data_IF_429875986981
#
_entry.id   IF_429875986981
#
_cell.length_a   1.000
_cell.length_b   1.000
_cell.length_c   1.000
_cell.angle_alpha   90.00
_cell.angle_beta   90.00
_cell.angle_gamma   90.00
#
_symmetry.space_group_name_H-M   'P 1'
#
loop_
_entity.id
_entity.type
_entity.pdbx_description
1 polymer ?
#
# COMPACT_ATOMS: atom_id res chain seq x y z
N UNK A 1 35.65 -42.76 -17.39
CA UNK A 1 34.40 -42.76 -17.68
C UNK A 1 33.55 -41.79 -17.66
N UNK A 2 32.43 -41.71 -18.41
CA UNK A 2 31.92 -40.42 -19.22
C UNK A 2 30.50 -40.57 -18.15
N UNK A 3 30.58 -39.62 -17.17
CA UNK A 3 29.72 -39.89 -16.52
C UNK A 3 28.19 -39.77 -16.67
N UNK A 4 27.57 -40.94 -17.47
CA UNK A 4 25.87 -40.51 -17.67
C UNK A 4 25.24 -39.48 -16.83
N UNK A 5 25.98 -38.19 -18.10
CA UNK A 5 24.95 -36.76 -17.22
C UNK A 5 23.15 -36.63 -17.63
N UNK A 6 22.95 -36.73 -16.05
CA UNK A 6 21.66 -36.87 -15.67
C UNK A 6 20.72 -35.82 -16.59
N UNK A 7 20.34 -35.79 -17.64
CA UNK A 7 19.80 -34.95 -18.63
C UNK A 7 18.21 -34.67 -18.27
N UNK A 8 17.66 -33.64 -17.38
CA UNK A 8 15.98 -33.60 -17.62
C UNK A 8 15.61 -33.32 -19.10
N UNK A 9 13.96 -34.02 -19.20
CA UNK A 9 13.82 -33.78 -20.86
C UNK A 9 13.46 -32.09 -20.78
N UNK A 10 13.45 -31.39 -21.90
CA UNK A 10 12.61 -30.21 -22.28
C UNK A 10 11.86 -30.04 -22.41
N UNK A 11 11.34 -29.05 -21.71
CA UNK A 11 9.42 -28.77 -21.64
C UNK A 11 8.77 -28.79 -22.90
N UNK A 12 7.91 -29.15 -23.37
CA UNK A 12 7.09 -29.22 -24.75
C UNK A 12 7.08 -27.69 -24.60
N UNK A 13 6.88 -27.25 -26.80
CA UNK A 13 7.18 -26.08 -27.02
C UNK A 13 5.64 -25.93 -26.83
N UNK A 14 5.78 -24.22 -26.21
CA UNK A 14 4.56 -23.93 -25.60
C UNK A 14 3.53 -23.53 -26.81
N UNK A 15 2.02 -23.73 -26.91
CA UNK A 15 0.71 -23.89 -27.69
C UNK A 15 1.43 -22.45 -28.56
N UNK A 16 0.88 -22.62 -30.36
CA UNK A 16 0.92 -21.32 -30.77
C UNK A 16 -0.32 -20.83 -30.89
N UNK A 17 -0.33 -19.59 -31.57
CA UNK A 17 -1.66 -18.64 -31.23
C UNK A 17 -2.23 -19.56 -32.28
N UNK A 18 -1.78 -20.18 -33.38
CA UNK A 18 -2.74 -20.63 -34.48
C UNK A 18 -3.26 -22.23 -33.98
N UNK A 19 -2.58 -23.26 -33.23
CA UNK A 19 -2.95 -23.92 -32.35
C UNK A 19 -4.33 -23.90 -31.77
N UNK A 20 -4.42 -22.55 -30.96
CA UNK A 20 -5.05 -22.37 -29.53
C UNK A 20 -6.46 -22.15 -30.79
N UNK A 21 -6.57 -21.10 -31.57
CA UNK A 21 -7.61 -20.46 -32.97
C UNK A 21 -8.07 -21.43 -33.50
N UNK A 22 -7.22 -23.01 -33.62
CA UNK A 22 -8.20 -23.91 -34.51
C UNK A 22 -8.50 -25.01 -33.44
N UNK A 23 -8.01 -25.00 -32.48
CA UNK A 23 -8.63 -25.80 -31.45
C UNK A 23 -10.19 -26.01 -30.95
N UNK A 24 -10.82 -27.42 -31.25
CA UNK A 24 -12.39 -27.45 -31.48
C UNK A 24 -12.67 -27.45 -29.98
N UNK A 25 -12.13 -28.02 -29.06
CA UNK A 25 -11.77 -27.67 -27.77
C UNK A 25 -11.96 -26.55 -26.83
N UNK A 26 -12.69 -26.69 -26.29
CA UNK A 26 -12.80 -25.46 -24.94
C UNK A 26 -13.01 -25.70 -23.77
N UNK A 27 -12.43 -25.36 -22.55
CA UNK A 27 -12.68 -26.32 -21.19
C UNK A 27 -13.62 -25.12 -20.28
N UNK A 28 -14.80 -25.86 -19.33
CA UNK A 28 -15.35 -24.74 -18.76
C UNK A 28 -14.61 -23.94 -17.87
N UNK A 29 -15.00 -22.77 -17.91
CA UNK A 29 -14.40 -21.13 -17.21
C UNK A 29 -13.81 -21.72 -15.39
N UNK A 30 -14.97 -22.45 -15.30
CA UNK A 30 -14.54 -23.04 -13.60
C UNK A 30 -13.36 -23.77 -13.67
N UNK A 31 -13.13 -24.77 -14.67
CA UNK A 31 -11.97 -25.46 -15.13
C UNK A 31 -10.93 -24.66 -15.20
N UNK A 32 -10.50 -23.68 -16.09
CA UNK A 32 -9.88 -23.12 -16.27
C UNK A 32 -9.16 -22.11 -15.10
N UNK A 33 -10.09 -21.19 -14.25
CA UNK A 33 -9.80 -20.87 -12.83
C UNK A 33 -9.29 -21.62 -12.35
N UNK A 34 -9.98 -23.08 -11.36
CA UNK A 34 -8.95 -24.30 -10.45
C UNK A 34 -7.62 -24.54 -11.03
N UNK A 35 -7.50 -24.91 -12.07
CA UNK A 35 -6.25 -24.90 -12.53
C UNK A 35 -5.33 -23.81 -12.37
N UNK A 36 -5.65 -22.37 -12.70
CA UNK A 36 -4.74 -21.49 -13.03
C UNK A 36 -4.34 -21.54 -11.07
N UNK A 37 -5.72 -21.60 -10.46
CA UNK A 37 -5.11 -20.97 -8.84
C UNK A 37 -4.52 -22.67 -8.43
N UNK A 38 -4.64 -23.35 -8.59
CA UNK A 38 -4.33 -24.51 -8.05
C UNK A 38 -3.09 -24.72 -8.41
N UNK A 39 -2.19 -24.75 -9.82
CA UNK A 39 -0.68 -24.25 -9.94
C UNK A 39 0.03 -23.07 -9.54
N UNK A 40 -0.77 -21.87 -9.30
CA UNK A 40 -0.64 -20.77 -8.68
C UNK A 40 -0.48 -21.42 -6.81
N UNK A 41 -1.09 -22.21 -6.01
CA UNK A 41 -0.71 -22.38 -4.91
C UNK A 41 0.18 -23.01 -4.95
N UNK A 42 0.01 -24.06 -5.89
CA UNK A 42 1.30 -25.41 -5.61
C UNK A 42 2.75 -24.45 -5.99
N UNK A 43 2.70 -23.42 -7.06
CA UNK A 43 4.28 -23.10 -7.18
C UNK A 43 4.72 -22.11 -5.58
N UNK A 44 3.56 -21.23 -5.31
CA UNK A 44 4.06 -20.70 -4.45
C UNK A 44 4.20 -20.90 -3.27
N UNK A 45 3.82 -22.41 -2.62
CA UNK A 45 3.85 -22.98 -1.73
C UNK A 45 5.66 -23.95 -1.57
N UNK A 46 5.97 -24.10 -2.92
CA UNK A 46 6.73 -24.78 -3.04
C UNK A 46 7.82 -23.69 -2.83
N UNK A 47 7.86 -21.99 -3.74
CA UNK A 47 8.87 -21.21 -3.96
C UNK A 47 9.19 -20.69 -2.27
N UNK A 48 7.84 -21.07 -1.03
CA UNK A 48 8.15 -20.78 0.13
C UNK A 48 9.63 -21.42 0.99
N UNK A 49 9.33 -22.78 0.36
CA UNK A 49 10.06 -24.12 0.88
C UNK A 49 11.48 -24.16 0.43
N UNK A 50 11.70 -24.18 -0.88
CA UNK A 50 12.83 -24.50 -1.76
C UNK A 50 14.12 -23.93 -1.13
N UNK A 51 15.38 -24.57 -0.78
CA UNK A 51 15.97 -24.53 -0.21
C UNK A 51 17.59 -24.54 -1.45
N UNK A 52 17.19 -24.82 -2.25
CA UNK A 52 17.94 -24.97 -3.56
C UNK A 52 18.91 -23.95 -3.60
N UNK A 53 17.81 -23.12 -4.48
CA UNK A 53 18.12 -21.36 -4.83
C UNK A 53 17.21 -20.17 -3.90
N UNK A 54 18.40 -19.43 -3.58
CA UNK A 54 17.54 -18.13 -2.60
C UNK A 54 17.11 -17.42 -4.06
N UNK A 55 15.36 -17.11 -3.40
CA UNK A 55 14.72 -16.34 -4.15
C UNK A 55 15.04 -15.35 -3.78
N UNK A 56 15.32 -13.97 -4.79
CA UNK A 56 15.54 -12.54 -4.58
C UNK A 56 14.49 -12.32 -3.60
N UNK A 57 14.86 -11.26 -2.41
CA UNK A 57 14.10 -10.52 -2.36
C UNK A 57 12.86 -9.57 -2.99
N UNK A 58 11.74 -9.96 -2.77
CA UNK A 58 10.59 -10.02 -3.43
C UNK A 58 10.70 -8.63 -3.01
N UNK A 59 10.50 -7.73 -3.78
CA UNK A 59 10.36 -5.60 -3.75
C UNK A 59 8.75 -6.22 -3.72
N UNK A 60 7.90 -5.62 -3.42
CA UNK A 60 6.49 -5.72 -3.23
C UNK A 60 6.04 -4.82 -4.58
N UNK A 61 6.87 -4.02 -5.04
CA UNK A 61 6.38 -3.37 -6.24
C UNK A 61 7.01 -4.27 -7.86
N UNK A 62 7.73 -5.12 -7.75
CA UNK A 62 8.08 -5.78 -8.92
C UNK A 62 7.07 -6.99 -9.35
N UNK A 63 6.62 -7.57 -10.52
CA UNK A 63 5.98 -8.28 -10.91
C UNK A 63 6.67 -9.50 -10.12
N UNK A 64 5.72 -10.05 -9.63
CA UNK A 64 5.83 -11.50 -9.52
C UNK A 64 4.69 -12.75 -8.79
N UNK A 65 4.88 -14.02 -8.67
CA UNK A 65 3.74 -15.13 -8.87
C UNK A 65 2.81 -14.52 -7.86
N UNK A 66 3.53 -14.45 -6.34
CA UNK A 66 3.15 -13.81 -5.32
C UNK A 66 2.21 -12.55 -5.39
N UNK A 67 3.22 -11.97 -6.04
CA UNK A 67 2.31 -10.26 -6.03
C UNK A 67 0.92 -9.98 -6.69
N UNK A 68 1.02 -10.81 -7.81
CA UNK A 68 0.00 -11.22 -8.60
C UNK A 68 -1.04 -11.96 -8.21
N UNK A 69 -0.84 -13.47 -7.35
CA UNK A 69 -1.73 -14.17 -6.61
C UNK A 69 -2.32 -13.15 -5.78
N UNK A 70 -1.46 -12.51 -4.83
CA UNK A 70 -2.21 -11.58 -3.29
C UNK A 70 -3.34 -10.65 -4.18
N UNK A 71 -2.70 -10.32 -5.07
CA UNK A 71 -3.49 -8.92 -6.18
C UNK A 71 -5.01 -9.69 -6.53
N UNK A 72 -4.66 -10.14 -6.84
CA UNK A 72 -6.27 -11.73 -7.78
C UNK A 72 -7.01 -11.91 -6.36
N UNK A 73 -6.35 -12.29 -4.89
CA UNK A 73 -6.78 -12.75 -3.97
C UNK A 73 -7.79 -11.52 -2.89
N UNK A 74 -6.95 -10.19 -2.78
CA UNK A 74 -7.14 -9.14 -2.80
C UNK A 74 -8.12 -8.16 -3.17
N UNK A 75 -8.37 -8.66 -4.65
CA UNK A 75 -9.80 -8.19 -5.25
C UNK A 75 -9.31 -6.88 -6.15
N UNK A 76 -8.43 -6.71 -6.43
CA UNK A 76 -7.65 -5.99 -7.25
C UNK A 76 -7.50 -5.86 -9.16
N UNK A 77 -8.13 -5.01 -9.43
CA UNK A 77 -7.90 -5.16 -10.86
C UNK A 77 -6.92 -5.18 -11.69
N UNK A 78 -6.75 -6.08 -12.86
CA UNK A 78 -5.45 -6.12 -13.43
C UNK A 78 -5.46 -4.29 -14.22
N UNK A 79 -4.32 -3.96 -15.14
CA UNK A 79 -3.84 -2.60 -15.67
C UNK A 79 -4.91 -3.10 -17.13
N UNK A 80 -5.85 -1.93 -17.19
CA UNK A 80 -6.22 -1.92 -18.59
C UNK A 80 -4.66 -1.93 -19.54
N UNK A 81 -5.16 -2.65 -20.49
CA UNK A 81 -4.12 -2.66 -21.76
C UNK A 81 -4.39 -1.29 -22.74
N UNK A 82 -5.41 -0.75 -22.61
CA UNK A 82 -6.19 0.17 -23.67
C UNK A 82 -4.93 1.34 -22.87
N UNK A 83 -3.79 1.58 -23.34
CA UNK A 83 -3.28 2.73 -23.56
C UNK A 83 -3.66 4.16 -23.25
N UNK A 84 -3.80 5.08 -22.15
CA UNK A 84 -5.05 6.30 -21.83
C UNK A 84 -4.64 6.69 -22.66
N UNK A 85 -5.48 7.67 -23.38
CA UNK A 85 -5.35 8.20 -25.25
C UNK A 85 -4.38 9.45 -24.22
N UNK A 86 -3.64 9.85 -24.56
CA UNK A 86 -2.54 10.80 -24.18
C UNK A 86 -3.60 12.67 -23.91
N UNK A 87 -4.71 11.89 -24.93
CA UNK A 87 -5.58 13.15 -25.01
C UNK A 87 -6.77 13.40 -23.36
N UNK A 88 -7.03 12.33 -23.31
CA UNK A 88 -7.68 11.73 -22.09
C UNK A 88 -7.71 11.97 -20.47
N UNK A 89 -6.04 12.20 -20.63
CA UNK A 89 -5.77 12.39 -18.87
C UNK A 89 -5.79 13.41 -18.54
N UNK A 90 -6.79 14.54 -18.89
CA UNK A 90 -7.18 15.42 -18.39
C UNK A 90 -8.73 15.34 -17.99
N UNK A 91 -9.89 14.52 -18.02
CA UNK A 91 -11.07 14.27 -18.01
C UNK A 91 -11.20 12.94 -17.49
N UNK A 92 -11.01 13.16 -15.95
CA UNK A 92 -11.76 12.66 -14.70
C UNK A 92 -11.85 11.41 -14.10
N UNK A 93 -11.93 11.28 -12.89
CA UNK A 93 -11.92 9.25 -12.50
C UNK A 93 -13.32 9.03 -12.00
N UNK A 94 -14.48 9.73 -13.33
CA UNK A 94 -16.02 9.37 -12.87
C UNK A 94 -16.41 8.01 -13.13
N UNK A 95 -15.70 7.15 -14.09
CA UNK A 95 -16.35 5.81 -15.02
C UNK A 95 -16.47 4.76 -14.38
N UNK A 96 -15.34 4.45 -12.83
CA UNK A 96 -15.62 3.54 -11.67
C UNK A 96 -17.19 3.32 -11.08
N UNK A 97 -17.76 4.49 -10.86
CA UNK A 97 -18.67 4.91 -9.93
C UNK A 97 -20.57 3.95 -10.60
N UNK A 98 -19.99 3.78 -11.94
CA UNK A 98 -21.20 3.37 -12.74
C UNK A 98 -21.66 2.24 -12.68
N UNK A 99 -20.95 1.07 -12.29
CA UNK A 99 -21.27 -0.36 -12.49
C UNK A 99 -21.78 -0.64 -11.22
N UNK A 100 -22.17 -0.32 -10.41
CA UNK A 100 -22.62 -0.51 -9.12
C UNK A 100 -24.01 -0.67 -8.94
N UNK A 101 -24.94 -0.42 -9.95
CA UNK A 101 -26.68 -0.41 -9.68
C UNK A 101 -27.07 -2.07 -10.24
N UNK A 102 -27.28 -2.72 -10.08
CA UNK A 102 -27.86 -3.87 -9.54
C UNK A 102 -28.55 -4.86 -8.33
N UNK A 103 -28.78 -3.96 -7.59
CA UNK A 103 -29.09 -4.83 -6.25
C UNK A 103 -30.77 -4.20 -5.52
N UNK A 104 -32.05 -4.95 -6.00
CA UNK A 104 -33.04 -5.13 -5.69
C UNK A 104 -33.73 -4.61 -3.69
N UNK A 105 -34.36 -3.75 -4.18
CA UNK A 105 -35.09 -3.31 -3.06
C UNK A 105 -35.51 -4.60 -2.07
N UNK A 106 -34.98 -4.81 -0.91
CA UNK A 106 -35.34 -4.88 0.06
C UNK A 106 -35.43 -3.96 1.33
N UNK A 107 -36.79 -3.40 1.59
CA UNK A 107 -36.99 -2.68 3.28
C UNK A 107 -36.35 -3.10 4.03
N UNK A 108 -36.02 -2.44 5.36
CA UNK A 108 -36.00 -2.83 6.58
C UNK A 108 -34.68 -3.41 7.34
N UNK A 109 -33.38 -2.93 7.51
CA UNK A 109 -32.33 -3.18 8.25
C UNK A 109 -31.58 -2.08 9.08
N UNK A 110 -31.88 -1.49 10.10
CA UNK A 110 -30.91 -0.69 10.99
C UNK A 110 -29.58 -0.24 10.26
N UNK A 111 -29.23 1.52 10.68
CA UNK A 111 -28.14 2.24 10.61
C UNK A 111 -27.25 1.45 11.11
N UNK A 112 -26.01 0.29 10.72
CA UNK A 112 -25.07 0.31 10.65
C UNK A 112 -24.24 0.86 10.43
N UNK A 113 -22.91 1.52 10.88
CA UNK A 113 -22.48 2.71 10.74
C UNK A 113 -21.46 2.07 10.06
N UNK A 114 -20.95 1.12 8.90
CA UNK A 114 -20.21 0.68 7.97
C UNK A 114 -19.53 2.07 7.79
N UNK A 115 -18.55 2.47 8.73
CA UNK A 115 -17.38 3.60 8.22
C UNK A 115 -16.86 2.72 6.41
N UNK A 116 -17.42 3.09 5.61
CA UNK A 116 -16.71 2.89 3.91
C UNK A 116 -15.47 3.23 4.18
N UNK A 117 -14.83 2.25 4.37
CA UNK A 117 -13.17 2.88 4.44
C UNK A 117 -12.86 3.18 2.93
N UNK A 118 -13.22 4.31 2.32
CA UNK A 118 -13.38 5.26 1.30
C UNK A 118 -12.23 4.94 0.40
N UNK A 119 -12.06 4.91 -0.32
CA UNK A 119 -10.87 4.35 -1.38
C UNK A 119 -9.84 5.46 -0.87
N UNK A 120 -9.02 5.01 -0.28
CA UNK A 120 -7.57 5.86 -0.04
C UNK A 120 -7.18 6.52 -1.42
N UNK A 121 -7.20 7.55 -1.64
CA UNK A 121 -6.40 8.81 -3.04
C UNK A 121 -5.07 7.62 -3.56
N UNK A 122 -5.34 7.34 -4.55
CA UNK A 122 -4.11 6.62 -5.00
C UNK A 122 -4.38 4.85 -4.81
N UNK A 123 -5.31 4.34 -4.54
CA UNK A 123 -5.44 2.60 -4.19
C UNK A 123 -6.12 2.38 -5.57
N UNK A 124 -5.45 1.23 -6.38
CA UNK A 124 -6.01 0.80 -7.52
C UNK A 124 -7.70 0.10 -7.16
N UNK A 125 -8.22 0.50 -7.97
CA UNK A 125 -9.57 -0.26 -8.09
C UNK A 125 -9.65 -1.81 -7.67
N UNK A 126 -10.64 -1.72 -6.58
CA UNK A 126 -11.00 -3.12 -6.00
C UNK A 126 -12.64 -3.79 -6.51
N UNK A 127 -12.20 -5.24 -6.37
CA UNK A 127 -13.45 -5.79 -6.47
C UNK A 127 -13.76 -6.77 -5.29
N UNK A 128 -15.03 -6.75 -4.38
CA UNK A 128 -15.06 -7.82 -3.50
C UNK A 128 -14.92 -9.12 -3.84
N UNK A 129 -15.65 -9.55 -4.89
CA UNK A 129 -15.57 -11.02 -5.28
C UNK A 129 -14.42 -11.65 -5.19
N UNK A 130 -14.40 -12.76 -4.59
CA UNK A 130 -13.70 -13.90 -4.30
C UNK A 130 -12.95 -14.05 -5.92
N UNK A 131 -11.72 -14.49 -6.11
CA UNK A 131 -11.07 -15.06 -7.24
C UNK A 131 -12.22 -16.09 -8.21
N UNK A 132 -12.64 -17.08 -7.78
CA UNK A 132 -13.54 -17.69 -8.48
C UNK A 132 -14.70 -16.97 -8.62
N UNK A 133 -15.60 -16.37 -8.47
CA UNK A 133 -16.55 -15.66 -8.65
C UNK A 133 -15.94 -14.08 -9.62
N UNK A 134 -14.95 -13.87 -9.90
CA UNK A 134 -14.31 -13.28 -10.76
C UNK A 134 -14.55 -13.39 -12.48
N UNK A 135 -14.22 -12.17 -13.41
CA UNK A 135 -14.19 -12.38 -14.38
C UNK A 135 -13.35 -13.37 -14.95
N UNK A 136 -13.58 -14.25 -16.04
CA UNK A 136 -11.88 -14.67 -16.43
C UNK A 136 -11.04 -14.09 -16.66
N UNK A 137 -10.80 -13.15 -17.60
CA UNK A 137 -10.20 -12.35 -18.04
C UNK A 137 -9.35 -11.80 -16.85
N UNK A 138 -9.97 -11.24 -15.86
CA UNK A 138 -8.74 -10.93 -14.35
C UNK A 138 -7.46 -12.11 -14.24
N UNK A 139 -7.43 -13.07 -14.48
CA UNK A 139 -6.47 -14.47 -14.70
C UNK A 139 -5.16 -13.99 -16.08
N UNK A 140 -5.62 -13.53 -17.08
CA UNK A 140 -5.17 -12.96 -17.97
C UNK A 140 -3.02 -13.14 -17.45
N UNK A 141 -2.60 -11.89 -16.62
CA UNK A 141 -1.73 -11.80 -15.94
C UNK A 141 -0.96 -13.12 -14.85
N UNK A 142 -1.95 -13.68 -14.39
CA UNK A 142 -2.27 -14.76 -13.66
C UNK A 142 -1.32 -16.23 -14.56
N UNK A 143 -1.95 -16.17 -15.60
CA UNK A 143 -1.41 -17.19 -16.80
C UNK A 143 0.05 -17.06 -17.39
N UNK A 144 0.53 -15.62 -17.28
CA UNK A 144 1.21 -15.31 -17.89
C UNK A 144 2.59 -15.48 -17.24
N UNK A 145 2.37 -15.16 -16.44
CA UNK A 145 3.25 -15.51 -14.53
C UNK A 145 3.72 -16.83 -14.46
N UNK A 146 2.80 -17.90 -14.62
CA UNK A 146 2.74 -18.81 -14.30
C UNK A 146 3.51 -19.76 -15.34
N UNK A 147 3.13 -19.46 -16.50
CA UNK A 147 4.32 -20.03 -17.92
C UNK A 147 5.69 -19.62 -17.35
N UNK A 148 5.96 -18.62 -17.32
CA UNK A 148 7.12 -17.45 -17.17
C UNK A 148 8.10 -18.43 -15.90
N UNK A 149 7.14 -18.45 -14.76
CA UNK A 149 7.62 -19.31 -13.26
C UNK A 149 7.97 -20.53 -13.61
N UNK A 150 7.28 -21.43 -14.36
CA UNK A 150 7.56 -22.88 -14.76
C UNK A 150 8.97 -23.03 -15.44
N UNK A 151 8.95 -22.31 -16.65
CA UNK A 151 10.08 -22.61 -17.08
C UNK A 151 10.86 -22.10 -16.88
N UNK A 152 11.11 -20.73 -16.32
CA UNK A 152 12.33 -20.13 -15.18
C UNK A 152 13.04 -21.64 -14.19
N UNK A 153 12.08 -21.88 -13.35
CA UNK A 153 11.92 -22.99 -12.53
C UNK A 153 12.98 -24.35 -13.08
N UNK A 154 12.40 -24.60 -14.33
CA UNK A 154 12.84 -25.69 -15.10
C UNK A 154 14.34 -25.61 -15.33
N UNK A 155 14.38 -24.38 -15.93
CA UNK A 155 15.60 -23.97 -16.79
C UNK A 155 17.08 -24.08 -15.34
N UNK A 156 16.66 -23.55 -14.11
CA UNK A 156 17.42 -23.48 -13.06
C UNK A 156 17.39 -25.15 -12.42
N UNK A 157 16.34 -26.04 -12.74
CA UNK A 157 17.20 -27.23 -12.24
C UNK A 157 17.87 -27.87 -13.35
N UNK A 158 18.16 -27.55 -14.46
CA UNK A 158 18.55 -27.78 -15.44
C UNK A 158 19.88 -27.54 -15.54
N UNK A 159 20.15 -26.06 -15.41
CA UNK A 159 21.33 -25.37 -14.77
C UNK A 159 21.98 -26.11 -14.09
N UNK A 160 21.41 -26.64 -12.70
CA UNK A 160 22.30 -26.95 -11.25
C UNK A 160 22.40 -28.82 -11.45
N UNK A 161 21.33 -29.64 -12.38
CA UNK A 161 21.88 -30.49 -12.99
C UNK A 161 23.67 -30.78 -13.81
N UNK A 162 23.37 -30.03 -14.78
CA UNK A 162 24.15 -29.93 -15.66
C UNK A 162 25.38 -29.38 -15.20
N UNK A 163 25.63 -28.44 -14.24
CA UNK A 163 27.04 -28.22 -13.26
C UNK A 163 27.52 -29.30 -12.22
N UNK A 164 26.41 -30.14 -12.39
CA UNK A 164 26.96 -31.66 -11.18
C UNK A 164 26.70 -31.02 -9.51
N UNK A 165 26.09 -30.13 -9.45
CA UNK A 165 25.63 -29.24 -7.86
C UNK A 165 24.52 -29.90 -7.44
N UNK A 166 24.15 -30.69 -7.93
CA UNK A 166 22.57 -31.66 -7.44
C UNK A 166 22.08 -32.97 -8.30
N UNK A 167 22.33 -33.97 -8.12
CA UNK A 167 21.51 -35.11 -8.60
C UNK A 167 20.31 -35.01 -8.72
N UNK A 168 19.43 -36.14 -9.67
CA UNK A 168 17.38 -36.22 -9.55
C UNK A 168 17.35 -37.09 -8.68
N UNK A 169 18.16 -37.74 -7.62
CA UNK A 169 17.33 -37.57 -6.16
C UNK A 169 17.91 -36.95 -5.09
N UNK A 170 18.06 -35.83 -5.44
CA UNK A 170 18.60 -34.92 -4.01
C UNK A 170 16.77 -34.18 -4.00
N UNK A 171 16.84 -33.79 -2.58
CA UNK A 171 15.33 -33.63 -2.25
C UNK A 171 15.42 -31.52 -2.29
N UNK A 172 14.40 -30.98 -2.67
CA UNK A 172 14.44 -29.80 -3.01
C UNK A 172 14.07 -28.92 -1.57
N UNK A 173 14.21 -29.82 -0.78
CA UNK A 173 13.84 -28.93 0.64
C UNK A 173 13.77 -30.40 1.83
N UNK A 174 14.29 -29.90 2.92
CA UNK A 174 14.11 -31.01 4.08
C UNK A 174 12.70 -31.54 3.98
N UNK A 175 12.59 -33.33 3.52
CA UNK A 175 11.51 -33.97 3.76
C UNK A 175 10.63 -33.25 2.42
N UNK A 176 11.41 -32.57 1.34
CA UNK A 176 10.29 -31.97 0.32
C UNK A 176 10.63 -33.30 -0.64
N UNK A 177 10.44 -33.26 -2.08
CA UNK A 177 10.02 -34.12 -3.04
C UNK A 177 11.55 -33.84 -3.97
N UNK A 178 11.87 -35.15 -4.22
CA UNK A 178 13.15 -35.20 -4.83
C UNK A 178 13.04 -34.29 -6.40
N UNK A 179 14.13 -33.57 -6.74
CA UNK A 179 13.74 -32.74 -7.89
C UNK A 179 13.54 -33.73 -9.19
N UNK A 180 13.64 -35.31 -9.62
CA UNK A 180 13.16 -35.95 -10.40
C UNK A 180 11.33 -35.64 -10.30
N UNK A 181 11.05 -35.51 -8.71
CA UNK A 181 9.15 -35.70 -8.87
C UNK A 181 8.84 -34.26 -8.60
N UNK A 182 9.95 -33.10 -8.41
CA UNK A 182 9.28 -32.15 -9.01
C UNK A 182 9.27 -31.45 -9.88
N UNK A 183 10.51 -32.06 -11.40
CA UNK A 183 10.44 -31.50 -12.82
C UNK A 183 9.42 -32.21 -12.87
N UNK A 184 8.98 -33.69 -12.99
CA UNK A 184 7.39 -34.27 -13.32
C UNK A 184 6.17 -33.20 -12.66
N UNK A 185 6.16 -32.56 -12.13
CA UNK A 185 4.60 -31.89 -11.80
C UNK A 185 5.52 -30.09 -12.63
N UNK A 186 6.21 -30.09 -12.73
CA UNK A 186 6.18 -29.07 -13.52
C UNK A 186 5.97 -28.80 -14.62
N UNK A 187 5.96 -30.60 -15.28
CA UNK A 187 5.77 -30.92 -16.52
C UNK A 187 4.55 -30.81 -16.96
N UNK A 188 3.44 -31.20 -15.49
CA UNK A 188 2.22 -31.77 -15.65
C UNK A 188 1.47 -30.69 -15.85
N UNK A 189 2.25 -29.71 -14.94
CA UNK A 189 1.91 -28.00 -14.80
C UNK A 189 2.03 -27.66 -16.15
N UNK A 190 2.94 -27.49 -16.62
CA UNK A 190 3.29 -26.54 -17.98
C UNK A 190 2.21 -27.37 -19.21
N UNK A 191 2.09 -29.11 -18.82
CA UNK A 191 1.21 -29.45 -20.18
C UNK A 191 -0.36 -29.20 -19.71
N UNK A 192 -0.95 -28.64 -18.71
CA UNK A 192 -1.83 -27.95 -18.45
C UNK A 192 -2.33 -26.61 -18.83
N UNK A 193 -1.33 -25.70 -18.61
CA UNK A 193 -1.37 -24.52 -18.84
C UNK A 193 -1.26 -24.18 -20.48
N UNK A 194 -0.53 -25.61 -21.08
CA UNK A 194 -0.27 -25.19 -22.71
C UNK A 194 -1.38 -26.32 -23.16
N UNK A 195 -2.25 -26.89 -23.02
CA UNK A 195 -3.58 -27.11 -23.07
C UNK A 195 -4.16 -26.45 -24.19
N UNK A 196 -4.51 -26.35 -25.60
CA UNK A 196 -5.15 -25.67 -26.31
C UNK A 196 -6.62 -25.10 -26.09
N UNK A 197 -7.47 -26.06 -25.43
CA UNK A 197 -8.85 -26.01 -25.43
C UNK A 197 -8.65 -24.88 -23.97
N UNK A 198 -8.17 -24.90 -22.89
CA UNK A 198 -7.82 -23.92 -21.62
C UNK A 198 -7.28 -22.37 -22.40
N UNK A 199 -6.40 -22.57 -23.14
CA UNK A 199 -5.76 -21.39 -23.58
C UNK A 199 -6.87 -20.57 -24.94
N UNK A 200 -7.56 -21.53 -25.00
CA UNK A 200 -8.60 -20.79 -26.34
C UNK A 200 -9.70 -20.46 -25.49
N UNK A 201 -10.23 -20.65 -24.11
CA UNK A 201 -11.31 -20.59 -23.29
C UNK A 201 -10.70 -18.86 -22.77
N UNK A 202 -9.49 -19.08 -22.14
CA UNK A 202 -9.12 -17.95 -21.62
C UNK A 202 -8.74 -16.73 -22.73
N UNK A 203 -8.23 -17.12 -24.33
CA UNK A 203 -8.10 -16.28 -25.12
C UNK A 203 -9.91 -15.44 -25.44
N UNK A 204 -10.71 -16.25 -25.27
CA UNK A 204 -12.03 -15.88 -25.77
C UNK A 204 -12.66 -15.20 -24.81
N UNK A 205 -12.42 -15.46 -23.63
CA UNK A 205 -12.86 -13.93 -22.60
C UNK A 205 -11.85 -12.83 -22.48
N UNK A 206 -10.76 -12.80 -22.59
CA UNK A 206 -10.06 -11.66 -22.73
C UNK A 206 -10.64 -10.48 -24.33
N UNK A 207 -10.82 -11.36 -25.47
CA UNK A 207 -11.11 -10.52 -26.25
C UNK A 207 -12.85 -10.14 -25.94
N UNK A 208 -13.44 -11.10 -25.31
CA UNK A 208 -14.58 -10.09 -25.29
C UNK A 208 -14.59 -9.38 -23.70
N UNK A 209 -13.64 -9.06 -22.80
CA UNK A 209 -13.61 -8.23 -22.14
C UNK A 209 -12.79 -6.85 -22.65
N UNK A 210 -11.78 -7.22 -23.75
CA UNK A 210 -11.27 -6.04 -24.37
C UNK A 210 -12.68 -5.21 -25.41
N UNK A 211 -13.47 -6.34 -26.33
CA UNK A 211 -13.95 -5.79 -26.95
C UNK A 211 -15.48 -4.80 -26.07
N UNK A 212 -15.84 -5.22 -24.69
CA UNK A 212 -16.64 -4.81 -24.01
C UNK A 212 -15.84 -2.95 -23.41
N UNK A 213 -14.66 -3.49 -23.33
CA UNK A 213 -13.93 -1.70 -22.69
C UNK A 213 -14.05 -1.04 -23.66
N UNK A 214 -13.69 -1.51 -24.83
CA UNK A 214 -13.95 -0.31 -26.42
C UNK A 214 -15.11 -0.05 -26.65
N UNK A 215 -16.22 -0.97 -26.67
CA UNK A 215 -17.92 -0.51 -26.31
C UNK A 215 -17.94 0.53 -25.29
N UNK A 216 -17.39 0.43 -24.02
CA UNK A 216 -17.58 1.47 -22.84
C UNK A 216 -16.83 2.19 -23.28
N UNK A 217 -15.61 2.82 -23.89
CA UNK A 217 -14.81 3.52 -24.36
C UNK A 217 -15.59 4.47 -24.98
N UNK A 218 -15.52 3.69 -26.17
CA UNK A 218 -17.13 4.62 -27.24
C UNK A 218 -18.13 5.33 -26.72
N UNK A 219 -18.79 4.70 -25.76
CA UNK A 219 -20.04 4.79 -24.87
C UNK A 219 -19.39 6.53 -24.33
N UNK A 220 -18.76 6.42 -23.31
CA UNK A 220 -17.75 7.32 -23.09
C UNK A 220 -17.46 8.81 -24.22
N UNK A 221 -16.99 8.25 -24.82
CA UNK A 221 -16.36 9.36 -25.85
C UNK A 221 -18.20 10.45 -26.24
N UNK A 222 -18.55 9.37 -26.47
CA UNK A 222 -20.44 9.60 -27.06
C UNK A 222 -20.43 10.54 -25.89
N UNK A 223 -21.09 10.24 -24.43
CA UNK A 223 -21.18 10.99 -23.64
C UNK A 223 -20.93 12.28 -23.32
N UNK A 224 -18.86 12.47 -23.55
CA UNK A 224 -18.12 13.70 -23.61
C UNK A 224 -18.68 14.47 -25.00
N UNK A 225 -19.45 14.14 -25.76
CA UNK A 225 -19.73 14.94 -26.69
C UNK A 225 -18.24 15.16 -28.10
N UNK A 226 -17.40 14.04 -27.87
CA UNK A 226 -16.69 14.19 -28.65
C UNK A 226 -16.65 13.41 -29.95
N UNK A 227 -17.38 12.73 -30.03
CA UNK A 227 -18.00 12.07 -31.35
C UNK A 227 -19.51 12.06 -31.67
N UNK A 228 -20.03 12.15 -32.85
CA UNK A 228 -21.53 12.54 -32.75
C UNK A 228 -21.84 10.80 -33.03
N UNK A 229 -23.36 10.84 -32.55
CA UNK A 229 -24.44 9.63 -32.77
C UNK A 229 -23.97 8.85 -33.55
N UNK A 230 -24.31 8.92 -35.04
CA UNK A 230 -23.60 8.85 -36.15
C UNK A 230 -22.11 7.45 -36.28
N UNK A 231 -20.89 8.32 -35.57
CA UNK A 231 -19.71 8.03 -35.53
C UNK A 231 -19.68 6.13 -35.03
N UNK A 232 -20.70 7.00 -33.50
CA UNK A 232 -21.06 5.76 -32.56
C UNK A 232 -21.10 4.72 -32.86
N UNK A 233 -22.80 4.73 -33.45
CA UNK A 233 -23.12 4.05 -34.68
C UNK A 233 -22.20 3.05 -35.46
N UNK A 234 -21.26 3.71 -36.44
CA UNK A 234 -20.38 2.83 -36.93
C UNK A 234 -19.42 2.65 -36.29
N UNK A 235 -18.92 3.40 -35.47
CA UNK A 235 -17.64 2.19 -34.77
C UNK A 235 -18.03 0.95 -33.84
N UNK A 236 -19.15 1.01 -33.43
CA UNK A 236 -20.07 0.29 -32.43
C UNK A 236 -20.42 -1.35 -33.90
N UNK A 237 -20.55 -0.51 -35.24
CA UNK A 237 -21.16 -1.88 -36.04
C UNK A 237 -19.15 -2.19 -36.52
N UNK A 238 -18.46 -1.38 -36.77
CA UNK A 238 -17.14 -2.09 -36.68
C UNK A 238 -16.73 -3.17 -35.85
N UNK A 239 -16.89 -2.47 -34.79
CA UNK A 239 -16.17 -3.72 -33.30
C UNK A 239 -17.05 -4.84 -32.78
N UNK A 240 -18.05 -4.99 -33.48
CA UNK A 240 -19.01 -6.42 -33.59
C UNK A 240 -18.75 -6.69 -34.92
N UNK A 241 -18.55 -6.45 -36.47
CA UNK A 241 -18.51 -7.19 -37.26
C UNK A 241 -17.21 -8.07 -37.17
N UNK A 242 -16.36 -7.47 -36.55
CA UNK A 242 -15.39 -8.85 -36.59
C UNK A 242 -13.90 -8.83 -35.09
N UNK A 243 -15.13 -9.23 -34.29
CA UNK A 243 -14.64 -9.75 -32.97
C UNK A 243 -13.00 -10.37 -33.15
N UNK A 244 -13.11 -11.63 -34.04
CA UNK A 244 -12.21 -12.24 -34.10
C UNK A 244 -11.13 -11.66 -34.41
N UNK A 245 -10.97 -10.11 -34.86
CA UNK A 245 -9.71 -9.26 -34.84
C UNK A 245 -8.91 -8.57 -33.75
N UNK A 246 -9.88 -8.20 -32.51
CA UNK A 246 -9.66 -7.83 -31.46
C UNK A 246 -8.63 -9.32 -30.75
N UNK A 247 -7.48 -8.46 -30.50
CA UNK A 247 -6.47 -9.45 -29.93
C UNK A 247 -6.92 -9.94 -28.79
N UNK A 248 -6.76 -11.22 -28.49
CA UNK A 248 -7.04 -11.77 -27.38
C UNK A 248 -5.43 -12.41 -26.81
N UNK A 249 -5.27 -13.32 -25.70
CA UNK A 249 -3.66 -13.66 -25.40
C UNK A 249 -2.58 -12.98 -26.60
N UNK A 250 -1.79 -12.15 -26.17
CA UNK A 250 -0.28 -11.49 -26.61
C UNK A 250 0.65 -12.91 -26.95
N UNK A 251 1.11 -13.20 -27.73
CA UNK A 251 2.12 -14.08 -27.41
C UNK A 251 3.54 -13.47 -27.16
N UNK A 252 3.93 -13.58 -26.22
CA UNK A 252 5.04 -12.67 -26.38
C UNK A 252 6.37 -13.62 -26.22
N UNK A 253 7.14 -13.50 -27.73
CA UNK A 253 8.62 -13.18 -27.74
C UNK A 253 8.85 -15.06 -27.77
N UNK A 254 7.63 -16.38 -28.25
CA UNK A 254 8.63 -17.14 -27.60
C UNK A 254 8.18 -18.10 -26.20
N UNK A 255 7.20 -16.92 -25.67
CA UNK A 255 7.09 -17.22 -23.89
C UNK A 255 8.81 -17.72 -23.42
N UNK A 256 9.30 -17.20 -23.69
CA UNK A 256 10.79 -16.58 -22.73
C UNK A 256 10.50 -15.74 -21.59
N UNK A 257 10.85 -16.46 -20.41
CA UNK A 257 10.64 -16.00 -18.91
C UNK A 257 10.87 -14.50 -19.12
N UNK A 258 12.06 -14.00 -19.36
CA UNK A 258 12.41 -13.07 -19.24
C UNK A 258 11.68 -11.51 -19.31
N UNK A 259 11.08 -12.09 -21.31
CA UNK A 259 10.17 -11.02 -22.11
C UNK A 259 9.01 -11.33 -21.48
N UNK A 260 8.26 -12.11 -20.60
CA UNK A 260 6.93 -12.20 -19.98
C UNK A 260 7.09 -11.31 -18.71
N UNK A 261 8.08 -11.29 -17.95
CA UNK A 261 8.39 -10.59 -16.75
C UNK A 261 8.79 -8.99 -17.40
N UNK A 262 9.02 -8.75 -18.21
CA UNK A 262 9.67 -7.43 -18.48
C UNK A 262 8.38 -6.94 -19.23
N UNK A 263 7.42 -7.71 -19.94
CA UNK A 263 6.32 -6.96 -20.35
C UNK A 263 5.38 -6.67 -19.04
N UNK A 264 5.25 -7.46 -18.16
CA UNK A 264 4.25 -7.35 -17.16
C UNK A 264 4.70 -6.25 -16.18
N UNK A 265 6.23 -6.10 -15.77
CA UNK A 265 6.95 -5.02 -15.50
C UNK A 265 6.09 -3.44 -16.45
N UNK A 266 6.56 -3.71 -17.23
CA UNK A 266 5.94 -2.18 -18.06
C UNK A 266 4.28 -1.99 -18.08
N UNK A 267 3.79 -3.36 -18.62
CA UNK A 267 2.19 -2.92 -18.07
C UNK A 267 1.62 -2.71 -16.51
N UNK A 268 2.55 -2.87 -15.14
CA UNK A 268 2.04 -3.04 -13.78
C UNK A 268 3.14 -1.26 -13.83
N UNK A 269 3.63 -0.62 -14.21
CA UNK A 269 4.81 0.53 -14.10
C UNK A 269 4.25 1.39 -13.30
N UNK A 270 2.84 1.91 -14.07
CA UNK A 270 2.56 3.29 -13.64
C UNK A 270 1.82 2.68 -11.91
N UNK A 271 1.10 1.57 -12.18
CA UNK A 271 0.53 1.33 -10.90
C UNK A 271 1.68 1.23 -9.54
N UNK A 272 2.32 0.63 -9.67
CA UNK A 272 3.41 0.50 -8.79
C UNK A 272 3.74 1.68 -8.52
N UNK A 273 4.26 2.72 -9.74
CA UNK A 273 4.95 3.81 -9.32
C UNK A 273 3.62 5.23 -8.13
N UNK A 274 2.69 4.74 -8.25
CA UNK A 274 1.30 5.71 -7.39
C UNK A 274 1.59 5.11 -6.07
N UNK A 275 1.16 3.36 -6.17
CA UNK A 275 1.48 2.83 -4.85
C UNK A 275 2.47 3.06 -3.74
N UNK A 276 4.06 2.88 -4.61
CA UNK A 276 5.12 3.22 -3.96
C UNK A 276 5.21 4.95 -3.46
N UNK A 277 4.72 5.68 -4.52
CA UNK A 277 4.33 7.11 -3.41
C UNK A 277 3.36 6.79 -2.25
N UNK A 278 2.38 6.66 -2.49
CA UNK A 278 1.06 6.44 -1.58
C UNK A 278 1.92 5.91 -0.44
N UNK A 279 2.53 4.27 -0.61
CA UNK A 279 3.64 4.06 0.66
C UNK A 279 4.45 4.74 0.92
N UNK A 280 4.70 5.39 0.69
CA UNK A 280 6.09 6.91 1.38
C UNK A 280 5.70 7.86 1.58
N UNK A 281 4.21 8.51 1.16
CA UNK A 281 3.50 9.06 2.17
C UNK A 281 2.90 8.39 3.04
N UNK A 282 2.64 7.56 3.28
CA UNK A 282 2.13 6.73 4.34
C UNK A 282 2.85 6.49 5.56
N UNK A 283 4.36 6.14 5.23
CA UNK A 283 5.49 6.10 6.29
C UNK A 283 6.00 7.56 6.37
N UNK A 284 5.53 8.51 6.11
CA UNK A 284 5.75 9.92 6.29
C UNK A 284 4.88 10.58 7.53
N UNK A 285 3.66 10.23 7.61
CA UNK A 285 2.07 10.49 8.18
C UNK A 285 2.90 10.15 9.60
N UNK A 286 3.38 9.34 10.38
CA UNK A 286 3.66 9.30 11.87
C UNK A 286 5.16 10.12 12.07
N UNK A 287 5.91 10.08 11.36
CA UNK A 287 7.13 11.37 11.09
C UNK A 287 6.17 12.40 11.77
N UNK A 288 5.26 13.19 10.20
CA UNK A 288 4.59 14.46 10.69
C UNK A 288 3.82 14.47 12.37
N UNK A 289 3.42 13.90 12.17
CA UNK A 289 2.38 13.60 13.73
C UNK A 289 3.42 13.99 14.87
N UNK A 290 4.63 12.92 14.91
CA UNK A 290 5.61 13.09 15.83
C UNK A 290 6.31 14.64 15.64
N UNK A 291 6.42 15.17 14.76
CA UNK A 291 7.42 16.35 14.55
C UNK A 291 6.34 17.70 15.03
N UNK A 292 4.89 17.19 14.58
CA UNK A 292 3.70 18.43 15.18
C UNK A 292 3.84 18.12 16.74
N UNK A 293 3.69 16.88 16.77
CA UNK A 293 3.59 16.96 18.70
C UNK A 293 4.75 17.51 19.51
N UNK A 294 6.18 17.48 18.62
CA UNK A 294 7.62 17.63 19.38
C UNK A 294 7.67 19.40 19.37
N UNK A 295 6.70 20.31 18.28
CA UNK A 295 6.73 21.52 18.15
C UNK A 295 5.47 22.34 19.22
N UNK A 296 4.57 21.66 19.92
CA UNK A 296 3.68 21.60 20.81
C UNK A 296 3.76 21.87 21.79
N UNK A 297 4.42 20.81 22.19
CA UNK A 297 5.49 20.28 23.42
C UNK A 297 6.62 21.77 23.92
N UNK A 298 7.23 22.41 22.76
CA UNK A 298 8.03 23.29 22.93
C UNK A 298 7.35 24.02 22.71
N UNK A 299 6.18 24.55 22.16
CA UNK A 299 5.38 25.52 22.53
C UNK A 299 5.20 25.54 23.82
N UNK A 300 4.58 24.97 24.19
CA UNK A 300 4.00 24.49 25.41
C UNK A 300 5.28 25.05 26.85
N UNK A 301 6.46 24.29 26.74
CA UNK A 301 7.34 25.02 27.44
C UNK A 301 7.82 26.13 27.36
N UNK A 302 7.63 26.55 26.22
CA UNK A 302 8.42 28.28 26.15
C UNK A 302 7.19 29.08 26.76
N UNK A 303 6.12 28.62 26.78
CA UNK A 303 4.67 29.14 27.42
C UNK A 303 4.70 29.10 28.57
N UNK A 304 5.36 27.77 29.72
CA UNK A 304 5.40 28.11 30.96
C UNK A 304 7.01 28.56 31.24
N UNK A 305 7.61 28.98 30.25
CA UNK A 305 8.89 29.61 30.94
C UNK A 305 8.79 30.61 31.09
N UNK A 306 7.53 31.32 29.99
CA UNK A 306 7.42 32.84 29.98
C UNK A 306 6.44 33.22 30.76
N UNK A 307 5.37 31.85 31.47
CA UNK A 307 4.60 32.36 32.91
C UNK A 307 5.26 32.01 34.06
N UNK A 308 6.30 31.71 34.47
CA UNK A 308 7.36 31.19 35.24
C UNK A 308 8.09 32.43 35.29
N UNK A 309 8.77 33.27 33.98
CA UNK A 309 9.06 34.34 34.22
C UNK A 309 8.09 35.74 34.77
N UNK A 310 7.04 35.87 34.51
CA UNK A 310 6.23 36.92 34.87
C UNK A 310 6.11 36.58 36.20
N UNK A 311 5.81 35.19 36.99
CA UNK A 311 5.08 35.07 38.16
C UNK A 311 6.37 35.57 39.58
N UNK A 312 7.78 35.19 38.52
CA UNK A 312 9.34 35.32 39.07
C UNK A 312 8.96 37.00 39.31
N UNK A 313 9.10 37.68 38.58
CA UNK A 313 8.97 39.20 38.19
C UNK A 313 7.81 39.83 39.27
N UNK A 314 6.85 38.85 39.75
CA UNK A 314 5.55 39.53 40.16
C UNK A 314 5.98 39.03 41.71
N UNK A 315 6.50 38.14 41.93
CA UNK A 315 6.92 37.54 43.24
C UNK A 315 7.78 38.64 43.99
N UNK A 316 9.38 38.95 43.05
CA UNK A 316 9.69 40.08 43.24
C UNK A 316 9.34 41.56 43.79
N UNK A 317 8.72 41.98 42.62
CA UNK A 317 7.86 43.04 42.69
C UNK A 317 7.12 43.27 44.33
N UNK A 318 6.36 42.42 44.60
CA UNK A 318 5.38 41.73 45.52
C UNK A 318 6.18 42.00 46.61
N UNK A 319 7.74 41.18 46.81
CA UNK A 319 8.69 41.40 47.93
C UNK A 319 9.45 42.88 48.06
N UNK A 320 9.46 43.05 46.85
CA UNK A 320 10.28 44.94 47.12
C UNK A 320 9.11 45.79 47.90
N UNK A 321 8.10 45.71 47.51
CA UNK A 321 6.85 46.78 47.86
C UNK A 321 6.49 45.78 49.41
N UNK A 322 6.76 44.42 49.64
CA UNK A 322 6.53 44.71 51.59
C UNK A 322 7.45 45.44 51.79
N UNK A 323 9.02 45.01 51.47
CA UNK A 323 10.27 45.45 51.95
C UNK A 323 9.97 47.07 52.15
N UNK A 324 9.63 47.64 51.13
CA UNK A 324 9.58 48.88 51.09
C UNK A 324 8.50 49.41 52.20
N UNK A 325 7.20 48.80 52.53
CA UNK A 325 6.43 49.02 53.36
C UNK A 325 6.82 48.30 54.62
N UNK A 326 7.89 47.47 54.90
CA UNK A 326 8.59 47.53 56.02
C UNK A 326 9.18 48.64 56.59
N UNK A 327 10.24 49.13 55.88
CA UNK A 327 10.73 50.25 55.61
C UNK A 327 10.03 51.53 56.58
N UNK A 328 9.04 51.87 55.63
CA UNK A 328 8.40 53.14 55.92
C UNK A 328 7.56 52.57 57.68
N UNK A 329 7.17 51.70 57.49
CA UNK A 329 6.89 51.30 59.25
C UNK A 329 7.74 51.68 60.51
N UNK A 330 9.17 51.05 60.24
CA UNK A 330 10.87 50.84 61.06
C UNK A 330 10.29 52.51 60.78
N UNK A 331 10.34 53.25 59.66
CA UNK A 331 10.52 54.94 60.04
C UNK A 331 9.31 55.40 60.79
N UNK A 332 8.58 54.87 60.93
CA UNK A 332 7.33 55.72 61.62
C UNK A 332 6.91 55.05 63.13
N UNK A 333 8.12 54.02 63.12
CA UNK A 333 8.10 53.34 64.73
C UNK A 333 9.04 54.42 65.26
N UNK A 334 9.93 54.74 65.08
CA UNK A 334 11.43 55.65 65.08
C UNK A 334 10.61 57.13 65.23
N UNK A 335 10.27 57.61 64.40
CA UNK A 335 9.12 58.53 64.95
C UNK A 335 8.63 58.48 66.26
N UNK A 336 8.08 57.65 66.13
CA UNK A 336 6.90 57.63 67.69
C UNK A 336 7.98 57.31 68.82
N UNK A 337 8.35 56.99 68.46
CA UNK A 337 9.23 56.82 69.84
C UNK A 337 10.26 58.18 70.22
N UNK A 338 11.02 59.23 68.88
CA UNK A 338 11.59 60.34 68.92
C UNK A 338 10.57 60.96 69.96
N UNK A 339 9.69 60.93 69.59
CA UNK A 339 8.27 62.21 69.69
C UNK A 339 7.65 61.90 71.49
N UNK A 340 7.52 60.30 70.97
CA UNK A 340 7.95 59.51 73.05
C UNK A 340 8.81 60.21 73.95
N UNK A 341 9.66 60.24 73.52
CA UNK A 341 11.41 60.85 74.17
C UNK A 341 10.78 62.12 73.71
N UNK A 342 10.61 63.01 73.39
CA UNK A 342 10.25 64.29 73.26
C UNK A 342 9.33 64.95 74.32
N UNK A 343 7.95 63.76 74.26
CA UNK A 343 6.56 64.40 75.62
C UNK A 343 7.53 63.65 76.84
N UNK A 344 8.23 62.66 77.18
CA UNK A 344 8.73 62.60 78.52
C UNK A 344 10.20 63.29 78.58
N UNK A 345 10.50 64.41 77.94
CA UNK A 345 11.56 65.51 78.29
C UNK A 345 10.81 66.59 78.58
N UNK A 346 9.56 66.45 77.98
CA UNK A 346 8.89 68.18 78.38
C UNK A 346 8.61 67.66 79.65
N UNK A 347 7.50 66.18 80.17
CA UNK A 347 6.89 66.20 81.04
C UNK A 347 8.19 66.64 82.56
N UNK A 348 9.51 66.10 82.21
CA UNK A 348 10.74 65.86 83.01
C UNK A 348 11.19 67.46 83.21
N UNK A 349 10.89 68.16 82.30
CA UNK A 349 11.30 69.67 82.59
C UNK A 349 9.77 70.33 83.06
N UNK A 350 8.66 70.00 83.29
CA UNK A 350 7.77 70.66 83.74
C UNK A 350 7.79 69.93 85.44
N UNK A 351 8.00 68.93 85.69
CA UNK A 351 7.97 68.42 87.27
C UNK A 351 9.50 68.83 87.54
N UNK A 352 10.37 69.68 87.37
CA UNK A 352 11.42 70.21 88.29
C UNK A 352 12.62 69.22 88.80
N UNK A 353 12.94 67.72 88.29
CA UNK A 353 13.37 66.98 88.88
C UNK A 353 14.72 66.72 88.25
N UNK A 354 15.87 67.13 89.22
CA UNK A 354 17.36 67.37 88.75
C UNK A 354 17.43 66.16 88.06
N UNK A 355 18.39 66.35 86.74
CA UNK A 355 18.96 66.23 85.56
C UNK A 355 19.76 64.12 86.23
N UNK A 356 19.64 63.41 87.21
CA UNK A 356 20.96 62.82 87.89
C UNK A 356 20.33 61.37 88.36
N UNK A 357 19.29 61.02 88.39
CA UNK A 357 18.83 59.98 88.47
C UNK A 357 18.01 59.04 87.63
N UNK A 358 18.35 59.06 86.87
CA UNK A 358 17.80 57.53 85.89
C UNK A 358 18.75 55.99 85.68
N UNK A 359 18.19 55.36 86.43
CA UNK A 359 18.19 54.32 86.85
C UNK A 359 18.00 53.41 85.82
N UNK A 360 18.77 52.98 84.87
CA UNK A 360 18.43 51.84 83.68
C UNK A 360 17.62 50.58 84.61
N UNK A 361 16.34 50.63 84.44
CA UNK A 361 15.56 49.59 84.66
C UNK A 361 15.65 47.89 83.59
N UNK A 362 16.87 47.89 83.47
CA UNK A 362 16.98 46.46 82.25
C UNK A 362 15.39 45.88 82.75
N UNK A 363 14.76 45.29 81.82
CA UNK A 363 13.72 45.00 81.21
C UNK A 363 13.74 43.77 80.52
N UNK A 364 13.65 42.03 81.19
CA UNK A 364 14.12 41.08 80.88
C UNK A 364 13.14 40.73 79.64
#
# INVERSE_FOLDING_TARGET
MPSAHSQLPPLRTAASQASILNSRSSHPIDTVKTTLLTISTFLLSNEAKITLWKSPATDGFSVSLRMLHERLQQGYLAPSLLKPDPTSAATSPMVNALTNEDKTMDTNTSPRTSIAMGNSPGTSPRTPKKPMARPLEDFEDLYYVLLSTIHSQHQMLVVRLQSAFNGLADTMYPRGPTIAQFDTTLHQAWDALNDAGLAKTLDAAVRRARVKEMHMDIAAQRNCERITQWDEKELLRDLYRDTDTVQGLEWIGGWAPCMIVAWLEEKYRAIFRKEKEAAKLLEREPLRKNLEKEKIRKRQREEWERSMGTERREKKRAQRESEGLAREFMVRADRVQEHGRYLKALAAADMGLPEDECVEYEEF
#
